data_IF_209876105331
#
_entry.id   IF_209876105331
#
_cell.length_a   1.000
_cell.length_b   1.000
_cell.length_c   1.000
_cell.angle_alpha   90.00
_cell.angle_beta   90.00
_cell.angle_gamma   90.00
#
_symmetry.space_group_name_H-M   'P 1'
#
loop_
_entity.id
_entity.type
_entity.pdbx_description
1 polymer ?
#
# COMPACT_ATOMS: atom_id res chain seq x y z
N UNK A 1 -12.21 -3.05 -71.58
CA UNK A 1 -11.29 -4.98 -71.79
C UNK A 1 -10.36 -4.00 -72.00
N UNK A 2 -9.77 -4.87 -70.92
CA UNK A 2 -7.97 -5.37 -70.81
C UNK A 2 -8.45 -5.80 -69.33
N UNK A 3 -7.94 -7.09 -69.62
CA UNK A 3 -7.68 -8.42 -68.37
C UNK A 3 -6.01 -8.17 -67.89
N UNK A 4 -5.98 -8.31 -66.30
CA UNK A 4 -4.56 -8.67 -65.76
C UNK A 4 -5.99 -9.51 -64.95
N UNK A 5 -4.59 -11.23 -64.94
CA UNK A 5 -5.47 -11.95 -63.89
C UNK A 5 -4.28 -11.75 -62.94
N UNK A 6 -4.75 -12.18 -61.37
CA UNK A 6 -3.80 -11.95 -60.33
C UNK A 6 -4.23 -12.86 -58.85
N UNK A 7 -4.63 -14.43 -59.09
CA UNK A 7 -5.11 -14.88 -57.96
C UNK A 7 -3.53 -15.57 -57.14
N UNK A 8 -3.66 -15.11 -56.22
CA UNK A 8 -3.12 -16.00 -55.13
C UNK A 8 -3.57 -16.53 -53.68
N UNK A 9 -4.09 -17.26 -53.47
CA UNK A 9 -4.75 -18.36 -52.42
C UNK A 9 -3.62 -19.21 -51.97
N UNK A 10 -3.37 -19.07 -50.74
CA UNK A 10 -2.47 -20.25 -49.95
C UNK A 10 -2.62 -20.15 -48.36
N UNK A 11 -3.24 -21.49 -48.50
CA UNK A 11 -3.95 -22.25 -47.44
C UNK A 11 -2.80 -22.77 -46.98
N UNK A 12 -2.27 -23.10 -46.14
CA UNK A 12 -1.53 -24.11 -45.28
C UNK A 12 -2.03 -24.67 -43.61
N UNK A 13 -2.43 -25.77 -43.80
CA UNK A 13 -3.37 -26.45 -42.60
C UNK A 13 -2.55 -27.83 -42.07
N UNK A 14 -1.86 -28.24 -40.80
CA UNK A 14 -2.56 -28.93 -40.00
C UNK A 14 -1.06 -29.79 -39.98
N UNK A 15 -0.30 -30.10 -38.81
CA UNK A 15 -0.77 -31.20 -38.32
C UNK A 15 0.65 -30.85 -36.56
N UNK A 16 0.10 -31.23 -35.30
CA UNK A 16 -0.62 -32.63 -34.85
C UNK A 16 0.21 -33.77 -34.56
N UNK A 17 0.95 -33.45 -33.38
CA UNK A 17 1.22 -35.28 -32.71
C UNK A 17 1.55 -34.89 -31.05
N UNK A 18 0.67 -35.20 -30.09
CA UNK A 18 0.74 -36.27 -28.97
C UNK A 18 1.63 -36.07 -28.49
N UNK A 19 1.27 -36.09 -26.81
CA UNK A 19 0.22 -36.93 -25.96
C UNK A 19 0.57 -36.96 -24.28
N UNK A 20 -0.70 -37.19 -23.75
CA UNK A 20 -1.55 -37.78 -22.39
C UNK A 20 -0.50 -36.62 -21.23
N UNK A 21 -1.21 -38.06 -20.07
CA UNK A 21 -1.06 -36.89 -18.87
C UNK A 21 -0.65 -37.22 -18.16
N UNK A 22 -0.24 -37.02 -16.52
CA UNK A 22 0.48 -37.76 -15.71
C UNK A 22 -0.19 -37.48 -13.97
N UNK A 23 -1.54 -38.08 -13.84
CA UNK A 23 -2.26 -38.82 -12.00
C UNK A 23 -1.05 -39.55 -11.54
N UNK A 24 -0.82 -39.42 -10.56
CA UNK A 24 -0.29 -40.59 -9.46
C UNK A 24 -0.63 -40.19 -8.45
N UNK A 25 -1.34 -40.74 -7.59
CA UNK A 25 -1.48 -41.11 -6.07
C UNK A 25 -0.43 -41.96 -5.75
N UNK A 26 0.03 -41.91 -4.45
CA UNK A 26 0.42 -42.75 -3.11
C UNK A 26 0.64 -42.28 -2.25
N UNK A 27 0.34 -42.64 -0.92
CA UNK A 27 0.57 -43.47 -0.21
C UNK A 27 1.37 -42.81 0.97
N UNK A 28 1.27 -42.26 1.90
CA UNK A 28 1.24 -43.14 3.16
C UNK A 28 1.90 -43.74 4.20
N UNK A 29 2.81 -43.80 5.16
CA UNK A 29 3.10 -44.67 6.34
C UNK A 29 4.71 -44.99 5.81
N UNK A 30 5.65 -45.37 7.06
CA UNK A 30 5.56 -45.59 8.24
C UNK A 30 6.71 -46.05 9.14
N UNK A 31 7.06 -44.68 10.29
CA UNK A 31 6.87 -45.54 11.72
C UNK A 31 8.65 -46.66 11.84
N UNK A 32 8.87 -45.60 13.27
CA UNK A 32 9.85 -46.92 14.05
C UNK A 32 11.30 -46.73 13.63
N UNK A 33 11.84 -46.23 14.89
CA UNK A 33 12.39 -47.14 16.14
C UNK A 33 12.94 -48.61 15.60
N UNK A 34 14.40 -48.84 16.04
CA UNK A 34 15.27 -48.35 17.61
C UNK A 34 16.56 -49.19 17.99
N UNK A 35 17.00 -48.92 19.05
CA UNK A 35 17.73 -49.74 19.53
C UNK A 35 19.13 -49.64 19.20
N UNK A 36 20.43 -49.84 20.64
CA UNK A 36 20.94 -50.51 21.04
C UNK A 36 21.80 -50.19 22.09
N UNK A 37 21.72 -49.45 23.40
CA UNK A 37 22.76 -50.52 24.43
C UNK A 37 22.92 -49.59 26.09
N UNK A 38 22.73 -50.01 26.78
CA UNK A 38 22.81 -50.85 27.93
C UNK A 38 23.89 -50.74 28.44
N UNK A 39 24.07 -50.70 29.35
CA UNK A 39 24.18 -51.44 31.05
C UNK A 39 24.18 -50.45 32.42
N UNK A 40 23.64 -50.59 33.23
CA UNK A 40 23.90 -51.25 34.55
C UNK A 40 25.05 -50.75 35.47
N UNK A 41 24.79 -50.47 36.85
CA UNK A 41 24.10 -51.26 37.79
C UNK A 41 23.77 -50.99 39.67
N UNK A 42 22.65 -50.82 39.90
CA UNK A 42 22.77 -50.87 41.56
C UNK A 42 23.88 -49.80 42.17
N UNK A 43 23.27 -49.51 43.73
CA UNK A 43 22.11 -50.05 44.60
C UNK A 43 22.19 -48.99 45.66
N UNK A 44 20.98 -49.46 46.02
CA UNK A 44 20.45 -48.61 47.55
C UNK A 44 20.88 -48.86 48.74
N UNK A 45 20.58 -47.34 49.65
CA UNK A 45 20.32 -47.79 51.03
C UNK A 45 20.62 -46.71 52.07
N UNK A 46 19.81 -45.94 52.31
CA UNK A 46 18.77 -45.13 53.81
C UNK A 46 19.85 -44.53 54.92
N UNK A 47 18.83 -43.59 55.51
CA UNK A 47 19.69 -42.95 56.28
C UNK A 47 20.06 -42.62 58.00
N UNK A 48 20.70 -41.44 58.08
CA UNK A 48 19.97 -41.00 59.75
C UNK A 48 21.23 -40.07 60.25
N UNK A 49 20.62 -38.64 60.54
CA UNK A 49 20.70 -38.20 61.85
C UNK A 49 21.83 -37.47 62.27
N UNK A 50 22.18 -35.75 62.87
CA UNK A 50 22.35 -35.01 63.67
C UNK A 50 24.03 -34.90 64.05
N UNK A 51 24.74 -33.82 64.62
CA UNK A 51 23.89 -32.91 65.46
C UNK A 51 24.97 -31.40 65.26
N UNK A 52 24.60 -30.57 65.72
CA UNK A 52 25.32 -29.15 66.58
C UNK A 52 26.06 -28.49 65.66
N UNK A 53 26.08 -27.19 65.83
CA UNK A 53 26.88 -25.75 66.46
C UNK A 53 27.96 -25.52 65.67
N UNK A 54 28.36 -24.27 64.88
CA UNK A 54 28.50 -22.78 65.91
C UNK A 54 28.63 -21.47 64.49
N UNK A 55 28.57 -20.75 64.81
CA UNK A 55 28.77 -19.51 64.11
C UNK A 55 30.19 -19.21 64.16
N UNK A 56 30.01 -18.25 62.72
CA UNK A 56 31.13 -17.44 62.70
C UNK A 56 30.45 -16.37 61.42
N UNK A 57 30.84 -15.11 61.60
CA UNK A 57 29.99 -13.83 60.97
C UNK A 57 31.01 -13.47 59.62
N UNK A 58 30.03 -13.86 58.22
CA UNK A 58 30.66 -12.67 57.01
C UNK A 58 29.32 -11.74 57.00
N UNK A 59 29.18 -11.21 57.77
CA UNK A 59 28.94 -9.44 57.35
C UNK A 59 29.64 -8.97 55.95
N UNK A 60 29.48 -9.50 54.69
CA UNK A 60 30.15 -8.53 54.05
C UNK A 60 29.81 -8.70 52.30
N UNK A 61 28.56 -8.84 52.05
CA UNK A 61 28.26 -9.07 50.48
C UNK A 61 27.15 -8.78 50.11
N UNK A 62 26.04 -7.89 50.67
CA UNK A 62 24.97 -7.46 50.16
C UNK A 62 25.12 -6.11 49.67
N UNK A 63 26.04 -5.09 49.40
CA UNK A 63 25.73 -3.92 48.99
C UNK A 63 26.34 -4.18 47.48
N UNK A 64 27.02 -4.98 47.24
CA UNK A 64 27.26 -4.94 45.65
C UNK A 64 26.19 -5.52 44.94
N UNK A 65 25.39 -6.71 45.65
CA UNK A 65 24.54 -7.29 44.56
C UNK A 65 22.94 -6.36 44.37
N UNK A 66 22.49 -5.66 45.46
CA UNK A 66 21.39 -5.12 45.58
C UNK A 66 21.56 -3.47 44.86
N UNK A 67 22.78 -3.00 44.64
CA UNK A 67 23.60 -1.70 43.66
C UNK A 67 23.23 -2.49 42.22
N UNK A 68 23.74 -4.03 42.01
CA UNK A 68 23.33 -3.80 40.41
C UNK A 68 22.10 -4.68 40.06
N UNK A 69 21.42 -4.73 40.95
CA UNK A 69 19.67 -5.13 40.94
C UNK A 69 19.17 -4.15 40.81
N UNK A 70 19.66 -2.90 41.15
CA UNK A 70 18.81 -1.11 41.02
C UNK A 70 19.43 -0.80 39.71
N UNK A 71 20.36 -0.70 39.67
CA UNK A 71 21.54 -0.42 38.67
C UNK A 71 20.75 -0.96 36.92
N UNK A 72 20.22 -2.14 37.40
CA UNK A 72 19.91 -2.92 35.68
C UNK A 72 18.47 -2.51 35.79
N UNK A 73 17.35 -1.93 37.08
CA UNK A 73 16.13 -1.63 36.98
C UNK A 73 16.35 -0.20 36.18
N UNK A 74 17.27 0.65 36.65
CA UNK A 74 17.22 2.14 36.07
C UNK A 74 17.38 1.98 34.74
N UNK A 75 18.10 1.53 34.46
CA UNK A 75 18.77 1.26 33.00
C UNK A 75 17.21 0.54 31.71
N UNK A 76 17.29 -0.12 32.78
CA UNK A 76 15.42 -0.93 31.75
C UNK A 76 14.60 -0.17 31.69
N UNK A 77 14.57 0.55 33.61
CA UNK A 77 12.93 1.55 33.16
C UNK A 77 13.60 3.08 32.07
N UNK A 78 15.13 3.43 31.98
CA UNK A 78 15.18 4.37 30.96
C UNK A 78 15.25 4.19 29.52
N UNK A 79 15.75 2.57 28.87
CA UNK A 79 15.38 2.17 28.48
C UNK A 79 13.81 2.22 27.65
N UNK A 80 12.84 1.31 28.73
CA UNK A 80 11.46 1.27 28.36
C UNK A 80 11.10 2.77 28.23
N UNK A 81 11.45 3.82 29.05
CA UNK A 81 11.34 5.31 28.92
C UNK A 81 11.12 5.87 27.42
N UNK A 82 12.14 5.30 26.87
CA UNK A 82 13.18 6.05 25.60
C UNK A 82 12.61 5.39 24.83
N UNK A 83 12.32 3.94 24.51
CA UNK A 83 11.43 3.21 23.49
C UNK A 83 9.73 3.55 23.80
N UNK A 84 9.35 4.17 24.92
CA UNK A 84 7.96 4.52 25.09
C UNK A 84 8.04 5.94 24.43
N UNK A 85 8.75 6.77 24.78
CA UNK A 85 8.68 8.39 24.07
C UNK A 85 8.88 7.79 22.56
N UNK A 86 10.07 7.22 21.97
CA UNK A 86 9.82 7.09 20.73
C UNK A 86 9.17 6.54 20.10
N UNK A 87 8.19 5.79 20.64
CA UNK A 87 6.98 5.11 20.19
C UNK A 87 5.90 5.55 20.14
N UNK A 88 6.04 7.11 21.27
CA UNK A 88 4.95 7.81 20.86
C UNK A 88 5.08 8.98 20.25
N UNK A 89 6.35 9.25 19.96
CA UNK A 89 6.87 10.07 19.05
C UNK A 89 6.55 9.70 17.42
N UNK A 90 7.03 8.98 17.18
CA UNK A 90 7.03 7.95 16.07
C UNK A 90 5.27 7.53 15.44
N UNK A 91 5.05 6.92 16.56
CA UNK A 91 3.32 6.42 16.41
C UNK A 91 2.11 7.25 16.81
N UNK A 92 2.31 8.51 17.79
CA UNK A 92 0.97 9.16 18.04
C UNK A 92 1.11 10.48 16.84
N UNK A 93 1.75 10.74 15.91
CA UNK A 93 1.84 11.60 14.84
C UNK A 93 0.99 10.27 14.07
N UNK A 94 0.45 9.50 13.86
CA UNK A 94 -0.79 9.01 13.30
C UNK A 94 -1.94 8.25 14.48
N UNK A 95 -1.65 8.34 15.66
CA UNK A 95 -2.99 8.41 16.38
C UNK A 95 -3.60 9.53 16.02
N UNK A 96 -3.19 10.88 15.89
CA UNK A 96 -3.89 12.04 15.96
C UNK A 96 -4.37 12.27 14.47
N UNK A 97 -5.17 11.35 13.90
CA UNK A 97 -5.24 11.30 12.52
C UNK A 97 -6.15 12.96 11.95
N UNK A 98 -5.49 13.59 11.64
CA UNK A 98 -6.34 14.72 11.17
C UNK A 98 -6.35 14.51 9.37
N UNK A 99 -7.52 14.63 9.51
CA UNK A 99 -8.63 14.80 8.26
C UNK A 99 -7.15 15.41 6.91
N UNK A 100 -6.58 15.07 6.40
CA UNK A 100 -6.00 16.19 5.45
C UNK A 100 -6.71 17.49 5.01
N UNK A 101 -8.20 17.40 4.71
CA UNK A 101 -8.69 18.29 3.83
C UNK A 101 -10.01 18.46 5.35
N UNK A 102 -9.82 19.39 6.00
CA UNK A 102 -10.26 19.22 7.54
C UNK A 102 -12.22 20.04 6.91
N UNK A 103 -11.97 20.62 5.93
CA UNK A 103 -12.81 21.55 5.21
C UNK A 103 -14.13 21.07 4.73
N UNK A 104 -14.16 19.85 4.18
CA UNK A 104 -14.76 19.05 3.21
C UNK A 104 -16.15 18.36 4.36
N UNK A 105 -17.08 19.04 4.30
CA UNK A 105 -18.75 18.77 5.56
C UNK A 105 -19.76 18.20 4.27
N UNK A 106 -19.45 18.33 2.95
CA UNK A 106 -20.57 18.05 2.04
C UNK A 106 -21.01 16.64 1.67
N UNK A 107 -21.95 15.80 1.12
CA UNK A 107 -22.63 14.71 1.16
C UNK A 107 -22.45 14.66 -0.56
N UNK A 108 -21.68 15.27 -1.46
CA UNK A 108 -21.94 15.25 -2.86
C UNK A 108 -20.61 14.17 -2.68
N UNK A 109 -20.89 13.47 -3.93
CA UNK A 109 -19.71 12.11 -4.23
C UNK A 109 -18.91 12.68 -4.35
N UNK A 110 -17.96 13.60 -4.95
CA UNK A 110 -16.91 14.56 -5.13
C UNK A 110 -16.01 14.55 -4.12
N UNK A 111 -16.88 15.44 -3.25
CA UNK A 111 -16.34 16.04 -1.89
C UNK A 111 -15.99 15.06 -1.15
N UNK A 112 -17.10 14.12 -0.87
CA UNK A 112 -16.76 12.53 0.14
C UNK A 112 -15.75 11.71 -0.26
N UNK A 113 -14.77 12.31 -1.05
CA UNK A 113 -13.64 11.57 -1.55
C UNK A 113 -12.32 12.36 -1.21
N UNK A 114 -12.86 13.61 -0.47
CA UNK A 114 -11.91 14.16 0.15
C UNK A 114 -12.06 14.09 1.71
N UNK A 115 -13.11 13.90 1.57
CA UNK A 115 -13.50 13.70 3.91
C UNK A 115 -12.99 12.49 4.23
N UNK A 116 -12.48 11.04 3.58
CA UNK A 116 -12.00 9.96 3.77
C UNK A 116 -10.39 10.62 4.58
N UNK A 117 -10.40 9.44 5.71
CA UNK A 117 -8.82 9.59 6.31
C UNK A 117 -7.45 9.36 5.51
N UNK A 118 -7.78 8.85 4.11
CA UNK A 118 -6.65 8.08 3.39
C UNK A 118 -5.81 9.70 3.11
N UNK A 119 -4.47 9.28 2.97
CA UNK A 119 -3.91 10.53 2.34
C UNK A 119 -3.34 10.06 1.20
N UNK A 120 -2.14 10.71 0.38
CA UNK A 120 -1.95 10.69 -1.12
C UNK A 120 -2.89 11.01 -1.86
N UNK A 121 -2.55 10.31 -3.36
CA UNK A 121 -3.79 10.46 -4.48
C UNK A 121 -4.98 9.08 -4.71
N UNK A 122 -5.61 9.37 -5.42
CA UNK A 122 -7.14 8.66 -6.05
C UNK A 122 -7.24 8.55 -7.20
N UNK A 123 -7.42 7.98 -7.89
CA UNK A 123 -7.29 7.91 -8.98
C UNK A 123 -9.18 7.95 -9.34
N UNK A 124 -10.36 8.61 -9.89
CA UNK A 124 -11.37 8.51 -9.74
C UNK A 124 -12.20 8.71 -10.83
N UNK A 125 -12.76 7.76 -11.80
CA UNK A 125 -13.77 7.60 -13.15
C UNK A 125 -14.98 8.95 -12.31
N UNK A 126 -15.25 9.67 -13.12
CA UNK A 126 -15.88 10.36 -13.32
C UNK A 126 -17.08 10.44 -14.36
N UNK A 127 -18.03 9.03 -14.54
CA UNK A 127 -18.67 8.81 -16.11
C UNK A 127 -20.05 10.00 -15.56
N UNK A 128 -19.69 10.74 -16.58
CA UNK A 128 -20.67 12.34 -16.85
C UNK A 128 -21.64 11.63 -17.81
N UNK A 129 -22.96 11.52 -17.12
CA UNK A 129 -23.70 11.57 -17.87
C UNK A 129 -25.06 13.12 -17.99
N UNK A 130 -24.66 13.71 -17.16
CA UNK A 130 -24.91 15.10 -17.19
C UNK A 130 -24.30 16.11 -17.11
N UNK A 131 -23.23 17.15 -17.93
CA UNK A 131 -22.45 17.77 -18.41
C UNK A 131 -22.86 19.09 -16.93
N UNK A 132 -24.07 19.13 -16.40
CA UNK A 132 -24.31 20.43 -15.69
C UNK A 132 -24.12 19.89 -13.77
N UNK A 133 -24.79 18.39 -13.83
CA UNK A 133 -24.17 18.00 -12.78
C UNK A 133 -22.71 17.78 -12.00
N UNK A 134 -21.70 17.36 -12.91
CA UNK A 134 -20.05 17.78 -12.91
C UNK A 134 -20.08 19.29 -12.47
N UNK A 135 -20.39 19.93 -13.36
CA UNK A 135 -19.85 21.37 -12.48
C UNK A 135 -21.03 22.09 -11.25
N UNK A 136 -21.74 21.53 -10.99
CA UNK A 136 -22.50 21.92 -9.81
C UNK A 136 -21.68 20.68 -8.47
N UNK A 137 -21.03 19.79 -9.28
CA UNK A 137 -19.96 19.18 -8.21
C UNK A 137 -18.76 19.66 -7.98
N UNK A 138 -18.11 20.51 -9.26
CA UNK A 138 -17.02 21.19 -8.97
C UNK A 138 -17.11 22.69 -8.47
N UNK A 139 -18.35 23.44 -8.68
CA UNK A 139 -18.62 24.55 -7.45
C UNK A 139 -18.67 24.33 -6.31
N UNK A 140 -19.26 23.18 -5.69
CA UNK A 140 -19.40 22.95 -4.42
C UNK A 140 -18.25 21.94 -3.62
N UNK A 141 -17.17 22.13 -4.24
CA UNK A 141 -15.59 21.80 -4.09
C UNK A 141 -15.51 23.21 -2.95
N UNK A 142 -15.17 22.33 -1.02
CA UNK A 142 -14.62 23.19 -0.37
C UNK A 142 -13.49 24.10 -0.75
N UNK A 143 -13.52 25.23 0.11
CA UNK A 143 -12.07 26.22 -0.20
C UNK A 143 -11.06 25.70 0.09
N UNK A 144 -10.83 24.87 0.70
CA UNK A 144 -9.36 24.11 0.86
C UNK A 144 -8.85 23.35 -0.05
N UNK A 145 -9.85 22.58 -0.74
CA UNK A 145 -9.39 22.21 -2.28
C UNK A 145 -9.03 22.77 -3.19
N UNK A 146 -8.19 22.44 -3.92
CA UNK A 146 -7.80 23.96 -4.83
C UNK A 146 -8.21 22.77 -6.14
N UNK A 147 -8.92 23.58 -7.22
CA UNK A 147 -9.11 22.55 -8.82
C UNK A 147 -8.03 22.96 -9.26
N UNK A 148 -7.80 22.35 -10.11
CA UNK A 148 -6.73 22.03 -11.54
C UNK A 148 -6.83 21.66 -12.87
N UNK A 149 -7.61 22.41 -13.87
CA UNK A 149 -8.62 21.50 -14.92
C UNK A 149 -6.84 20.94 -16.14
N UNK A 150 -6.83 20.14 -16.12
CA UNK A 150 -5.46 19.92 -16.85
C UNK A 150 -6.31 19.73 -18.58
N UNK A 151 -5.85 20.56 -19.15
CA UNK A 151 -6.45 21.23 -20.61
C UNK A 151 -5.59 20.32 -21.77
N UNK A 152 -4.30 20.89 -21.21
CA UNK A 152 -2.88 20.48 -22.62
C UNK A 152 -2.13 18.93 -22.33
N UNK A 153 -2.71 18.68 -23.43
CA UNK A 153 -1.55 17.11 -23.33
C UNK A 153 -0.23 17.14 -22.96
N UNK A 154 -0.21 16.04 -22.04
CA UNK A 154 1.15 15.91 -21.47
C UNK A 154 2.25 15.17 -22.54
N UNK A 155 3.57 15.21 -23.47
CA UNK A 155 4.01 14.79 -24.19
C UNK A 155 5.09 14.05 -23.65
N UNK A 156 5.20 13.84 -22.12
CA UNK A 156 5.92 13.31 -21.38
C UNK A 156 6.08 13.28 -19.75
N UNK A 157 6.53 12.14 -19.02
CA UNK A 157 6.53 11.61 -17.65
C UNK A 157 7.45 13.04 -16.92
N UNK A 158 8.09 13.43 -17.36
CA UNK A 158 8.56 14.53 -17.07
C UNK A 158 7.49 16.11 -17.02
N UNK A 159 7.13 16.09 -18.04
CA UNK A 159 6.05 17.71 -17.99
C UNK A 159 4.90 17.22 -16.95
N UNK A 160 4.60 16.21 -17.00
CA UNK A 160 3.54 16.31 -16.18
C UNK A 160 3.89 15.60 -14.63
N UNK A 161 4.61 15.26 -14.43
CA UNK A 161 5.38 15.08 -12.75
C UNK A 161 5.58 17.01 -12.00
N UNK A 162 6.42 17.73 -13.60
CA UNK A 162 6.57 19.32 -13.11
C UNK A 162 5.44 19.64 -12.19
N UNK A 163 4.31 19.00 -13.91
CA UNK A 163 2.70 20.37 -13.67
C UNK A 163 2.51 19.73 -12.85
N UNK A 164 1.78 18.61 -11.99
CA UNK A 164 1.45 17.93 -10.43
C UNK A 164 2.36 18.69 -9.64
N UNK A 165 3.50 18.62 -9.40
CA UNK A 165 4.60 19.51 -8.06
C UNK A 165 3.66 21.03 -8.04
N UNK A 166 3.93 21.57 -9.03
CA UNK A 166 3.95 22.87 -9.00
C UNK A 166 2.45 22.97 -8.86
N UNK A 167 1.41 22.31 -9.09
CA UNK A 167 0.09 22.30 -8.68
C UNK A 167 -0.42 21.82 -7.41
N UNK A 168 0.55 21.24 -6.58
CA UNK A 168 0.31 20.63 -5.47
C UNK A 168 1.46 21.38 -4.26
N UNK A 169 2.02 22.08 -4.83
CA UNK A 169 3.37 23.00 -3.95
C UNK A 169 2.91 23.74 -2.73
N UNK A 170 2.28 24.14 -2.97
CA UNK A 170 1.42 24.98 -1.50
C UNK A 170 -0.07 24.51 -1.47
N UNK A 171 -0.81 23.40 -1.67
CA UNK A 171 -1.91 22.82 -1.65
C UNK A 171 -2.15 21.72 -0.87
N UNK A 172 -2.58 21.76 0.49
CA UNK A 172 -2.76 20.03 1.26
C UNK A 172 -3.76 19.53 0.26
N UNK A 173 -5.05 19.87 -0.64
CA UNK A 173 -5.83 19.53 -0.90
C UNK A 173 -6.10 19.33 -2.54
N UNK A 174 -5.91 18.75 -3.49
CA UNK A 174 -5.60 18.84 -4.86
C UNK A 174 -6.69 18.09 -5.60
N UNK A 175 -7.44 18.74 -6.39
CA UNK A 175 -8.38 18.03 -7.54
C UNK A 175 -7.69 18.72 -9.01
N UNK A 176 -7.22 17.32 -9.45
CA UNK A 176 -6.71 17.36 -11.21
C UNK A 176 -8.19 16.72 -11.48
N UNK A 177 -8.48 17.33 -12.30
CA UNK A 177 -9.69 17.09 -13.08
C UNK A 177 -9.19 17.29 -15.16
N UNK A 178 -9.40 16.23 -15.32
CA UNK A 178 -9.15 15.86 -16.97
C UNK A 178 -10.69 15.71 -17.51
N UNK A 179 -10.66 16.47 -18.45
CA UNK A 179 -12.16 16.71 -19.11
C UNK A 179 -12.05 15.89 -20.60
N UNK A 180 -10.96 15.70 -21.17
CA UNK A 180 -10.56 15.54 -22.50
C UNK A 180 -9.61 13.99 -21.71
N UNK A 181 -9.55 13.24 -21.84
CA UNK A 181 -8.95 11.76 -22.20
C UNK A 181 -7.77 11.79 -22.80
N UNK A 182 -7.70 12.32 -24.05
CA UNK A 182 -6.70 12.05 -25.09
C UNK A 182 -5.15 13.24 -24.18
N UNK A 183 -5.53 14.69 -23.24
CA UNK A 183 -4.54 14.57 -22.38
C UNK A 183 -3.91 14.16 -21.94
N UNK A 184 -3.72 12.95 -21.04
CA UNK A 184 -3.17 12.07 -20.26
C UNK A 184 -2.93 10.78 -21.21
N UNK A 185 -3.71 10.55 -22.19
CA UNK A 185 -3.46 9.32 -23.01
C UNK A 185 -1.61 9.36 -23.38
N UNK A 186 -0.57 10.74 -23.29
CA UNK A 186 0.83 10.19 -23.80
C UNK A 186 1.54 9.56 -22.63
N UNK A 187 0.79 9.65 -20.99
CA UNK A 187 1.44 9.90 -19.76
C UNK A 187 0.67 8.52 -19.23
N UNK A 188 -0.24 7.16 -19.88
CA UNK A 188 -1.55 6.94 -19.62
C UNK A 188 -0.38 5.36 -18.25
N UNK A 189 0.91 5.46 -19.11
CA UNK A 189 1.39 4.12 -18.06
C UNK A 189 1.93 4.87 -16.90
N UNK A 190 2.35 5.62 -16.86
CA UNK A 190 3.02 6.67 -15.52
C UNK A 190 1.46 6.90 -14.52
N UNK A 191 0.12 6.83 -15.28
CA UNK A 191 -1.02 7.13 -14.36
C UNK A 191 -1.15 5.76 -13.41
N UNK A 192 -0.18 4.44 -13.62
CA UNK A 192 -0.19 3.41 -12.89
C UNK A 192 0.56 3.79 -11.33
N UNK A 193 1.80 4.14 -12.06
CA UNK A 193 2.97 4.58 -11.20
C UNK A 193 1.82 5.64 -9.64
N UNK A 194 2.08 7.15 -10.79
CA UNK A 194 0.90 7.86 -9.85
C UNK A 194 0.06 7.33 -8.74
N UNK A 195 -0.99 5.97 -9.31
CA UNK A 195 -2.06 5.79 -8.33
C UNK A 195 -1.51 4.45 -7.38
N UNK A 196 -0.52 3.69 -7.44
CA UNK A 196 0.16 3.02 -6.61
C UNK A 196 1.22 3.63 -5.50
N UNK A 197 1.86 4.44 -6.18
CA UNK A 197 3.01 4.79 -5.22
C UNK A 197 3.56 6.51 -5.06
N UNK A 198 2.16 6.75 -5.31
CA UNK A 198 1.84 8.42 -5.06
C UNK A 198 3.05 9.31 -5.77
N UNK A 199 3.51 8.74 -6.44
CA UNK A 199 4.84 9.34 -6.86
C UNK A 199 5.27 9.23 -8.85
N UNK A 200 6.39 9.81 -9.17
CA UNK A 200 6.94 9.59 -10.97
C UNK A 200 7.84 9.52 -10.77
N UNK A 201 8.36 9.07 -11.17
CA UNK A 201 10.03 8.03 -11.15
C UNK A 201 10.79 8.20 -10.13
N UNK A 202 9.56 7.55 -8.86
CA UNK A 202 10.11 7.57 -7.55
C UNK A 202 9.73 8.82 -7.08
N UNK A 203 9.36 9.68 -7.77
CA UNK A 203 9.17 11.36 -6.78
C UNK A 203 8.57 11.67 -5.99
N UNK A 204 7.97 11.83 -5.08
CA UNK A 204 6.49 12.14 -4.78
C UNK A 204 5.71 13.53 -5.19
N UNK A 205 4.74 13.00 -5.36
CA UNK A 205 4.04 14.57 -6.63
C UNK A 205 3.36 15.64 -4.99
N UNK A 206 2.88 14.75 -4.46
CA UNK A 206 2.26 15.40 -2.65
C UNK A 206 3.77 15.70 -1.83
N UNK A 207 3.21 16.74 -1.36
CA UNK A 207 3.58 16.97 -0.20
C UNK A 207 3.05 16.32 1.02
N UNK A 208 3.79 15.58 2.24
CA UNK A 208 3.51 14.74 2.95
C UNK A 208 2.34 15.32 3.77
N UNK A 209 1.25 14.57 4.13
CA UNK A 209 0.06 14.96 4.86
C UNK A 209 -0.66 15.34 4.23
N UNK A 210 -0.79 15.52 3.02
CA UNK A 210 -1.69 16.03 1.65
C UNK A 210 -2.51 15.07 0.70
N UNK A 211 -3.57 15.44 0.44
CA UNK A 211 -4.68 14.26 -0.25
C UNK A 211 -4.69 15.28 -1.75
N UNK A 212 -4.47 14.33 -2.85
CA UNK A 212 -5.00 14.47 -4.17
C UNK A 212 -5.99 13.44 -4.81
N UNK A 213 -6.97 14.41 -5.51
CA UNK A 213 -7.88 13.47 -6.41
C UNK A 213 -7.28 13.49 -7.58
N UNK A 214 -7.46 12.74 -8.54
CA UNK A 214 -7.15 12.32 -10.14
C UNK A 214 -8.65 12.12 -10.55
N UNK A 215 -9.27 13.24 -11.62
CA UNK A 215 -10.76 12.22 -11.81
C UNK A 215 -10.39 12.74 -13.27
N UNK A 216 -10.65 11.70 -13.94
CA UNK A 216 -10.83 11.25 -15.59
C UNK A 216 -12.24 11.38 -15.84
N UNK A 217 -12.98 12.88 -16.45
CA UNK A 217 -13.93 12.73 -16.50
C UNK A 217 -14.49 12.90 -17.71
N UNK A 218 -15.37 11.32 -18.54
CA UNK A 218 -15.69 10.97 -19.41
C UNK A 218 -17.04 10.44 -19.45
N UNK A 219 -18.01 10.57 -20.95
CA UNK A 219 -18.91 9.62 -20.95
C UNK A 219 -18.84 8.20 -21.31
N UNK A 220 -17.61 7.90 -21.43
CA UNK A 220 -17.35 6.49 -21.56
C UNK A 220 -17.49 5.45 -19.98
N UNK A 221 -18.36 4.16 -20.45
CA UNK A 221 -18.23 3.69 -19.70
C UNK A 221 -16.91 2.95 -19.18
N UNK A 222 -16.37 2.54 -18.41
CA UNK A 222 -15.91 2.11 -17.36
C UNK A 222 -14.56 0.88 -18.83
N UNK A 223 -15.66 -0.07 -19.17
CA UNK A 223 -15.07 -0.73 -20.44
C UNK A 223 -14.27 -0.36 -21.42
N UNK A 224 -15.32 0.56 -21.98
CA UNK A 224 -14.89 1.72 -23.17
C UNK A 224 -13.91 2.11 -22.76
N UNK A 225 -13.20 2.86 -21.75
CA UNK A 225 -12.09 3.17 -20.99
C UNK A 225 -11.05 2.58 -21.18
N UNK A 226 -11.02 1.35 -20.87
CA UNK A 226 -9.92 0.36 -21.47
C UNK A 226 -9.20 0.50 -22.56
N UNK A 227 -10.19 1.06 -23.70
CA UNK A 227 -9.94 1.07 -25.38
C UNK A 227 -8.79 2.24 -25.24
N UNK A 228 -8.43 2.83 -24.49
CA UNK A 228 -7.87 4.57 -24.54
C UNK A 228 -6.71 4.74 -23.49
N UNK A 229 -6.99 4.25 -22.19
CA UNK A 229 -6.26 4.15 -21.09
C UNK A 229 -5.48 2.16 -20.74
N UNK A 230 -4.74 2.55 -20.14
CA UNK A 230 -4.07 0.90 -19.60
C UNK A 230 -4.99 -0.06 -19.17
N UNK A 231 -5.20 -0.72 -18.96
CA UNK A 231 -6.36 -1.80 -18.32
C UNK A 231 -6.05 -1.44 -17.01
N UNK A 232 -5.06 -1.72 -15.88
CA UNK A 232 -4.28 -1.72 -15.10
C UNK A 232 -5.17 0.03 -14.14
N UNK A 233 -4.61 0.92 -15.07
CA UNK A 233 -5.05 2.39 -14.61
C UNK A 233 -6.58 2.19 -14.58
N UNK A 234 -7.35 2.10 -15.71
CA UNK A 234 -8.59 2.05 -15.53
C UNK A 234 -9.27 1.08 -14.09
N UNK A 235 -8.69 -0.34 -14.09
CA UNK A 235 -9.04 -0.64 -12.91
C UNK A 235 -8.47 -0.05 -11.43
N UNK A 236 -7.91 0.60 -11.54
CA UNK A 236 -6.91 1.67 -10.02
C UNK A 236 -8.25 2.91 -9.89
N UNK A 237 -8.77 3.49 -11.20
CA UNK A 237 -9.89 4.64 -10.87
C UNK A 237 -11.46 4.33 -10.11
N UNK A 238 -11.32 4.68 -9.16
CA UNK A 238 -13.19 4.45 -8.68
C UNK A 238 -14.24 5.36 -9.31
N UNK A 239 -15.27 4.65 -9.72
CA UNK A 239 -16.09 4.83 -10.83
C UNK A 239 -17.35 5.34 -9.77
N UNK A 240 -17.96 6.70 -10.34
CA UNK A 240 -18.95 7.57 -9.53
C UNK A 240 -19.73 7.97 -10.78
N UNK A 241 -21.01 8.02 -10.59
CA UNK A 241 -22.06 7.83 -11.84
C UNK A 241 -22.43 9.83 -11.72
N UNK A 242 -22.24 10.58 -12.34
CA UNK A 242 -23.04 11.94 -12.11
C UNK A 242 -23.70 12.22 -13.64
#
# INVERSE_FOLDING_TARGET
>A
MQEKKGRQKSSRKERGSSETPIKTDSSRSRNESSATRSDSIETAVKPIQKEKKKTEQKKSGNRLYFNKIRFCHTVGFICAVVVAIVFFYFFNEDLNQSFPCHCCTSTEPLVSAFSTKRFGLTGIHLQRMNSALVEKQLSTLPKCVTLHRLTTPFDSVTSFLQRLKRDAAANRCVLWFVEDVGVVRGVGNSLKELFEDNALRGEPVLPRGSRGLFVVNSEKSREELKDILPHRVVHMLHTIKV
#
